data_IF_043429702699
#
_entry.id   IF_043429702699
#
_cell.length_a   1.000
_cell.length_b   1.000
_cell.length_c   1.000
_cell.angle_alpha   90.00
_cell.angle_beta   90.00
_cell.angle_gamma   90.00
#
_symmetry.space_group_name_H-M   'P 1'
#
loop_
_entity.id
_entity.type
_entity.pdbx_description
1 polymer ?
#
# COMPACT_ATOMS: atom_id res chain seq x y z
N UNK A 1 15.76 -16.22 -7.63
CA UNK A 1 16.62 -14.83 -6.32
C UNK A 1 15.59 -13.85 -6.57
N UNK A 2 15.72 -13.58 -5.10
CA UNK A 2 14.86 -12.03 -4.78
C UNK A 2 15.46 -11.36 -3.83
N UNK A 3 15.73 -10.16 -4.13
CA UNK A 3 15.66 -8.67 -2.75
C UNK A 3 14.99 -8.31 -2.12
N UNK A 4 15.05 -8.27 -0.68
CA UNK A 4 13.94 -7.22 0.20
C UNK A 4 14.79 -6.33 1.07
N UNK A 5 14.15 -4.83 0.50
CA UNK A 5 14.73 -3.37 1.11
C UNK A 5 13.56 -3.88 2.52
N UNK A 6 13.71 -3.42 3.26
CA UNK A 6 13.70 -3.30 4.44
C UNK A 6 13.26 -1.35 4.69
N UNK A 7 11.89 -1.84 4.49
CA UNK A 7 11.71 0.01 5.03
C UNK A 7 11.73 0.55 6.29
N UNK A 8 12.31 1.37 6.53
CA UNK A 8 12.68 2.60 7.49
C UNK A 8 11.34 3.97 7.75
N UNK A 9 11.36 3.89 8.85
CA UNK A 9 10.60 5.15 9.72
C UNK A 9 10.80 6.44 8.44
N UNK A 10 11.79 6.60 8.04
CA UNK A 10 12.17 7.54 6.64
C UNK A 10 11.36 7.42 5.39
N UNK A 11 11.00 5.99 5.46
CA UNK A 11 9.64 5.95 4.04
C UNK A 11 9.13 7.12 3.63
N UNK A 12 9.14 7.59 2.52
CA UNK A 12 8.34 8.62 2.55
C UNK A 12 7.00 7.85 1.54
N UNK A 13 5.51 8.40 1.41
CA UNK A 13 4.83 7.78 1.32
C UNK A 13 4.40 7.35 -0.83
N UNK A 14 5.52 8.05 -1.47
CA UNK A 14 5.95 8.25 -2.43
C UNK A 14 6.84 6.34 -3.25
N UNK A 15 7.42 6.26 -2.04
CA UNK A 15 7.95 5.02 -2.20
C UNK A 15 7.23 3.89 -2.27
N UNK A 16 5.61 4.05 -1.41
CA UNK A 16 4.99 3.25 -1.29
C UNK A 16 3.92 2.85 -2.38
N UNK A 17 3.67 4.05 -3.07
CA UNK A 17 3.45 4.40 -4.35
C UNK A 17 3.33 3.91 -5.38
N UNK A 18 4.81 4.20 -5.34
CA UNK A 18 5.94 3.93 -6.69
C UNK A 18 5.63 1.80 -7.16
N UNK A 19 6.30 1.64 -5.82
CA UNK A 19 5.96 0.23 -5.26
C UNK A 19 4.71 -0.44 -5.52
N UNK A 20 4.04 -0.30 -4.89
CA UNK A 20 2.81 -0.58 -4.41
C UNK A 20 1.53 -0.85 -5.17
N UNK A 21 1.18 0.51 -5.82
CA UNK A 21 -0.04 1.04 -6.49
C UNK A 21 0.20 0.66 -8.05
N UNK A 22 1.32 0.07 -8.68
CA UNK A 22 1.83 -0.07 -10.18
C UNK A 22 1.96 -1.67 -9.80
N UNK A 23 1.50 -2.49 -11.09
CA UNK A 23 2.02 -3.49 -11.39
C UNK A 23 3.78 -3.69 -12.00
N UNK A 24 4.51 -4.73 -11.92
CA UNK A 24 5.24 -4.76 -12.34
C UNK A 24 5.52 -5.65 -13.99
N UNK A 25 4.33 -6.20 -14.11
CA UNK A 25 3.78 -6.56 -15.44
C UNK A 25 4.20 -5.60 -16.56
N UNK A 26 3.26 -4.31 -16.17
CA UNK A 26 2.86 -3.55 -16.92
C UNK A 26 4.23 -2.46 -16.58
N UNK A 27 4.83 -1.74 -16.29
CA UNK A 27 5.66 -1.03 -15.47
C UNK A 27 7.20 -1.48 -15.18
N UNK A 28 8.12 -1.12 -15.82
CA UNK A 28 9.92 -1.44 -14.75
C UNK A 28 10.07 -0.55 -13.85
N UNK A 29 9.92 -0.88 -12.78
CA UNK A 29 9.42 -0.03 -11.67
C UNK A 29 10.90 0.56 -11.27
N UNK A 30 11.96 0.10 -11.83
CA UNK A 30 13.31 0.32 -12.16
C UNK A 30 14.13 1.40 -12.85
N UNK A 31 13.09 1.90 -14.05
CA UNK A 31 14.04 2.42 -15.15
C UNK A 31 14.34 3.76 -14.98
N UNK A 32 13.11 4.67 -14.25
CA UNK A 32 13.42 5.49 -13.94
C UNK A 32 14.06 6.21 -12.33
N UNK A 33 13.92 5.02 -11.35
CA UNK A 33 14.16 5.17 -9.96
C UNK A 33 15.88 4.89 -9.70
N UNK A 34 15.90 6.50 -9.09
CA UNK A 34 17.27 6.99 -8.95
C UNK A 34 17.83 6.35 -7.69
N UNK A 35 17.00 5.65 -6.24
CA UNK A 35 17.37 5.55 -5.24
C UNK A 35 17.44 3.99 -5.14
N UNK A 36 18.16 3.51 -6.07
CA UNK A 36 18.29 2.36 -5.85
C UNK A 36 19.89 1.20 -6.51
N UNK A 37 20.63 0.55 -6.11
CA UNK A 37 21.39 0.03 -6.19
C UNK A 37 21.52 -1.10 -7.39
N UNK A 38 22.12 -1.92 -7.75
CA UNK A 38 22.59 -3.29 -8.25
C UNK A 38 23.41 -3.66 -7.15
N UNK A 39 23.28 -5.05 -6.38
CA UNK A 39 23.85 -5.66 -5.60
C UNK A 39 24.59 -7.34 -6.77
N UNK A 40 25.40 -8.02 -5.89
CA UNK A 40 26.09 -8.55 -6.65
C UNK A 40 25.45 -9.89 -7.16
N UNK A 41 23.84 -9.86 -6.50
CA UNK A 41 23.05 -11.30 -7.30
C UNK A 41 22.61 -10.40 -8.96
N UNK A 42 22.82 -9.32 -9.05
CA UNK A 42 22.38 -8.06 -10.61
C UNK A 42 21.20 -8.07 -9.85
N UNK A 43 20.16 -7.95 -9.10
CA UNK A 43 18.98 -7.10 -8.35
C UNK A 43 19.21 -5.89 -8.28
N UNK A 44 17.78 -5.49 -8.04
CA UNK A 44 18.47 -3.70 -7.08
C UNK A 44 17.82 -4.15 -6.04
N UNK A 45 17.87 -3.54 -4.94
CA UNK A 45 17.82 -2.97 -3.56
C UNK A 45 18.03 -1.38 -3.43
N UNK A 46 16.77 -0.89 -2.80
CA UNK A 46 16.35 0.47 -2.65
C UNK A 46 17.25 0.92 -1.37
N UNK A 47 17.83 1.90 -1.77
CA UNK A 47 18.77 2.55 -0.76
C UNK A 47 18.66 3.85 -0.03
N UNK A 48 17.11 4.94 -0.20
CA UNK A 48 16.45 5.79 0.18
C UNK A 48 15.39 5.11 0.88
N UNK A 49 15.09 5.60 2.08
CA UNK A 49 13.75 5.09 2.67
C UNK A 49 13.43 4.02 3.52
N UNK A 50 15.51 3.37 3.51
CA UNK A 50 15.18 1.88 3.90
C UNK A 50 16.38 1.72 5.22
N UNK A 51 16.25 0.75 5.52
CA UNK A 51 17.23 0.61 6.95
C UNK A 51 18.09 -0.85 6.22
N UNK A 52 17.82 -1.03 5.71
CA UNK A 52 18.64 -2.95 5.34
C UNK A 52 17.96 -3.67 4.47
N UNK A 53 18.82 -4.26 3.52
CA UNK A 53 18.52 -5.23 2.34
C UNK A 53 18.61 -6.95 2.64
N UNK A 54 18.40 -7.47 2.10
CA UNK A 54 18.82 -8.97 1.94
C UNK A 54 18.49 -9.73 0.42
N UNK A 55 19.72 -10.26 0.31
CA UNK A 55 19.40 -11.10 -1.04
C UNK A 55 18.74 -12.90 -1.28
N UNK A 56 17.91 -12.69 -1.36
CA UNK A 56 17.94 -14.85 -0.94
C UNK A 56 17.30 -15.68 -2.69
N UNK A 57 18.01 -16.73 -2.32
CA UNK A 57 17.75 -17.64 -3.64
C UNK A 57 16.97 -18.76 -3.07
N UNK A 58 15.71 -18.61 -4.00
CA UNK A 58 14.74 -19.59 -3.59
C UNK A 58 15.07 -20.95 -3.94
N UNK A 59 14.60 -22.22 -2.87
CA UNK A 59 15.02 -23.30 -3.12
C UNK A 59 13.44 -24.28 -2.92
N UNK A 60 12.42 -23.29 -2.85
CA UNK A 60 11.54 -24.35 -2.86
C UNK A 60 9.97 -23.41 -3.42
N UNK A 61 9.19 -23.73 -3.88
CA UNK A 61 7.96 -23.14 -3.95
C UNK A 61 6.75 -23.73 -3.62
N UNK A 62 5.68 -23.25 -3.10
CA UNK A 62 4.33 -24.26 -2.86
C UNK A 62 3.42 -22.94 -3.30
N UNK A 63 2.42 -23.72 -4.36
CA UNK A 63 1.33 -23.03 -4.79
C UNK A 63 0.12 -23.19 -4.00
N UNK A 64 -0.13 -22.11 -3.44
CA UNK A 64 -1.30 -21.85 -2.55
C UNK A 64 -2.97 -21.48 -3.16
N UNK A 65 -2.91 -21.40 -4.44
CA UNK A 65 -3.34 -21.04 -5.58
C UNK A 65 -4.35 -19.72 -5.56
N UNK A 66 -4.14 -18.70 -4.69
CA UNK A 66 -4.08 -17.07 -4.41
C UNK A 66 -2.78 -16.74 -4.50
N UNK A 67 -1.77 -17.47 -3.89
CA UNK A 67 -0.74 -16.83 -4.25
C UNK A 67 0.56 -17.78 -3.72
N UNK A 68 1.71 -17.74 -3.70
CA UNK A 68 2.72 -18.40 -3.77
C UNK A 68 3.47 -18.37 -2.43
N UNK A 69 3.64 -19.67 -1.40
CA UNK A 69 4.70 -19.56 -0.78
C UNK A 69 5.89 -19.69 -1.14
N UNK A 70 6.94 -18.69 -0.79
CA UNK A 70 8.58 -19.05 -1.22
C UNK A 70 9.38 -19.12 0.16
N UNK A 71 10.18 -20.25 -0.26
CA UNK A 71 11.53 -21.10 0.91
C UNK A 71 12.45 -20.29 0.38
N UNK A 72 13.48 -19.85 0.99
CA UNK A 72 14.66 -19.31 -0.03
C UNK A 72 15.82 -18.91 1.13
N UNK A 73 17.04 -19.57 0.68
CA UNK A 73 18.39 -19.18 1.33
C UNK A 73 18.67 -17.71 1.61
N UNK A 74 19.26 -17.23 2.49
CA UNK A 74 19.64 -15.60 2.32
C UNK A 74 21.20 -15.87 2.52
N UNK A 75 21.36 -15.36 0.90
CA UNK A 75 22.99 -15.60 0.40
C UNK A 75 23.86 -14.37 0.86
N UNK A 76 22.93 -12.68 1.11
CA UNK A 76 23.96 -12.01 0.94
C UNK A 76 22.80 -10.40 1.82
N UNK A 77 23.24 -9.23 2.82
CA UNK A 77 22.47 -8.31 2.88
C UNK A 77 23.15 -7.52 4.09
N UNK A 78 22.64 -6.36 4.15
CA UNK A 78 23.35 -5.48 4.73
C UNK A 78 22.28 -4.39 5.45
N UNK A 79 22.76 -3.81 6.59
CA UNK A 79 22.03 -2.80 7.42
C UNK A 79 22.67 -2.01 7.05
N UNK A 80 21.55 -0.14 5.99
CA UNK A 80 21.91 0.65 5.96
C UNK A 80 21.88 2.18 6.61
N UNK A 81 21.06 1.62 7.98
CA UNK A 81 20.80 2.87 8.60
C UNK A 81 20.31 2.26 10.72
N UNK A 82 20.51 2.67 11.33
CA UNK A 82 19.71 2.49 12.91
C UNK A 82 18.46 2.93 12.81
N UNK A 83 17.98 3.91 11.05
CA UNK A 83 16.94 3.99 11.64
C UNK A 83 15.43 2.69 12.43
N UNK A 84 14.39 2.85 13.03
CA UNK A 84 13.57 1.68 12.73
C UNK A 84 12.97 1.43 11.76
N UNK A 85 12.78 0.42 11.62
CA UNK A 85 11.94 -0.46 10.84
C UNK A 85 10.73 0.16 10.96
N UNK A 86 9.90 0.38 9.68
CA UNK A 86 8.25 0.76 9.91
C UNK A 86 7.52 -0.37 9.64
N UNK A 87 7.03 -0.17 11.05
CA UNK A 87 5.82 -1.31 11.02
C UNK A 87 4.52 -1.09 10.49
N UNK A 88 3.56 -1.64 9.91
CA UNK A 88 2.09 -1.52 9.66
C UNK A 88 1.60 -0.55 10.47
N UNK A 89 1.55 -0.43 11.70
CA UNK A 89 1.07 0.47 12.55
C UNK A 89 1.55 1.76 12.22
N UNK A 90 2.91 2.13 12.36
CA UNK A 90 3.71 3.42 11.89
C UNK A 90 3.26 3.89 10.41
N UNK A 91 3.18 2.78 9.31
CA UNK A 91 3.06 3.27 8.09
C UNK A 91 1.20 3.72 8.36
N UNK A 92 -0.12 3.37 8.92
CA UNK A 92 -1.01 3.94 9.10
C UNK A 92 -1.07 5.08 9.81
N UNK A 93 -0.62 5.52 10.71
CA UNK A 93 -0.64 6.89 11.52
C UNK A 93 0.22 7.57 11.11
N UNK A 94 1.49 7.42 10.65
CA UNK A 94 2.56 8.29 9.83
C UNK A 94 2.90 8.74 8.55
N UNK A 95 2.60 7.57 7.76
CA UNK A 95 3.30 7.25 6.70
C UNK A 95 2.02 7.86 5.69
N UNK A 96 0.72 7.09 5.40
CA UNK A 96 -0.06 7.15 4.56
C UNK A 96 -1.15 8.73 4.72
N UNK A 97 -1.11 8.99 3.89
CA UNK A 97 -1.82 10.23 3.78
C UNK A 97 -3.84 9.82 4.66
N UNK A 98 -3.38 10.87 5.15
CA UNK A 98 -4.90 10.52 5.52
C UNK A 98 -5.94 11.17 5.03
N UNK A 99 -7.45 10.48 4.64
CA UNK A 99 -8.15 10.74 4.20
C UNK A 99 -8.46 12.17 3.79
N UNK A 100 -7.96 13.49 3.21
CA UNK A 100 -8.81 15.00 4.31
C UNK A 100 -10.70 14.27 4.14
N UNK A 101 -10.78 14.67 5.28
CA UNK A 101 -12.33 15.10 6.05
C UNK A 101 -12.40 16.36 4.70
N UNK A 102 -12.90 15.99 3.70
CA UNK A 102 -13.92 17.15 3.43
C UNK A 102 -14.63 16.96 3.87
N UNK A 103 -15.15 17.96 5.04
CA UNK A 103 -16.53 17.77 5.26
C UNK A 103 -17.68 17.68 4.32
N UNK A 104 -18.06 16.54 3.67
CA UNK A 104 -18.68 16.46 2.16
C UNK A 104 -20.28 16.39 3.36
N UNK A 105 -21.04 17.74 3.24
CA UNK A 105 -21.99 17.87 2.92
C UNK A 105 -22.75 17.21 2.23
N UNK A 106 -23.77 16.16 2.59
CA UNK A 106 -24.30 15.49 2.02
C UNK A 106 -25.20 14.62 2.87
N UNK A 107 -25.75 13.72 2.70
CA UNK A 107 -26.54 12.34 3.08
C UNK A 107 -26.15 11.39 3.73
N UNK A 108 -25.98 10.52 5.01
CA UNK A 108 -25.15 8.90 4.97
C UNK A 108 -26.41 7.98 4.88
N UNK A 109 -26.11 7.33 3.82
CA UNK A 109 -27.08 5.76 4.53
C UNK A 109 -26.38 5.51 6.50
N UNK A 110 -27.51 4.84 6.97
CA UNK A 110 -27.00 4.37 8.07
C UNK A 110 -26.90 3.39 8.24
N UNK A 111 -27.77 2.66 7.02
CA UNK A 111 -27.40 1.20 6.93
C UNK A 111 -25.83 0.60 6.67
N UNK A 112 -25.40 1.45 5.72
CA UNK A 112 -24.13 0.84 4.78
C UNK A 112 -22.86 1.93 5.00
N UNK A 113 -23.61 3.19 5.28
CA UNK A 113 -22.49 4.34 5.23
C UNK A 113 -22.17 4.55 3.72
N UNK A 114 -23.05 4.59 3.25
CA UNK A 114 -22.79 4.95 1.61
C UNK A 114 -23.14 6.68 1.94
N UNK A 115 -22.32 7.36 0.99
CA UNK A 115 -22.52 8.85 0.91
C UNK A 115 -22.88 9.77 -0.46
N UNK A 116 -24.58 10.16 -0.28
CA UNK A 116 -24.94 10.65 -1.66
C UNK A 116 -24.54 12.21 -1.33
N UNK A 117 -23.80 12.91 -2.13
CA UNK A 117 -23.42 14.25 -2.00
C UNK A 117 -24.51 15.36 -2.83
N UNK A 118 -25.17 15.97 -2.36
CA UNK A 118 -25.98 16.64 -2.44
C UNK A 118 -26.33 17.26 -1.69
N UNK A 119 -27.41 18.69 -1.54
CA UNK A 119 -27.96 19.65 -0.75
C UNK A 119 -28.82 18.90 -0.28
N UNK A 120 -29.77 18.13 -1.02
CA UNK A 120 -31.16 17.56 -0.57
C UNK A 120 -31.21 16.22 -0.77
N UNK A 121 -31.59 15.47 -0.49
CA UNK A 121 -32.03 14.17 -0.66
C UNK A 121 -32.81 14.24 -1.25
N UNK A 122 -33.31 13.42 -2.54
CA UNK A 122 -34.32 13.00 -3.45
C UNK A 122 -35.31 11.94 -2.70
N UNK A 123 -36.86 12.28 -2.40
CA UNK A 123 -37.69 11.34 -1.44
C UNK A 123 -37.72 10.29 -2.46
N UNK A 124 -37.51 9.57 -3.29
CA UNK A 124 -37.24 8.28 -4.06
C UNK A 124 -35.92 7.78 -4.17
N UNK A 125 -35.35 8.39 -3.60
CA UNK A 125 -33.77 7.96 -3.68
C UNK A 125 -33.67 6.68 -2.80
N UNK A 126 -33.43 5.45 -3.58
CA UNK A 126 -32.52 4.37 -3.20
C UNK A 126 -31.19 3.96 -3.20
N UNK A 127 -30.44 4.18 -2.24
CA UNK A 127 -29.20 3.34 -2.05
C UNK A 127 -28.49 2.32 -2.86
N UNK A 128 -27.55 3.14 -3.17
CA UNK A 128 -27.71 2.36 -4.55
C UNK A 128 -26.24 0.68 -4.05
N UNK A 129 -25.78 0.85 -2.52
CA UNK A 129 -25.40 -0.61 -2.04
C UNK A 129 -26.18 -1.56 -1.35
N UNK A 130 -26.71 -0.96 -0.18
CA UNK A 130 -28.18 -1.53 0.39
C UNK A 130 -29.25 -2.01 -0.09
N UNK A 131 -29.57 -1.09 -1.16
CA UNK A 131 -31.08 -0.78 -1.29
C UNK A 131 -31.80 -0.25 -0.46
N UNK A 132 -31.58 0.45 0.74
CA UNK A 132 -32.55 0.76 1.26
C UNK A 132 -32.93 2.69 0.67
N UNK A 133 -34.32 3.07 1.56
CA UNK A 133 -34.81 4.37 1.18
C UNK A 133 -34.18 5.63 1.43
N UNK A 134 -34.29 6.75 1.24
CA UNK A 134 -34.48 7.97 1.69
C UNK A 134 -34.99 8.49 3.30
N UNK A 135 -35.39 7.65 3.89
CA UNK A 135 -35.50 7.46 5.23
C UNK A 135 -34.58 6.98 6.14
N UNK A 136 -33.65 6.34 6.12
CA UNK A 136 -32.76 5.44 5.95
C UNK A 136 -31.46 6.41 6.13
N UNK A 137 -31.32 7.85 5.69
CA UNK A 137 -30.45 8.77 5.12
C UNK A 137 -30.49 9.82 6.36
N UNK A 138 -28.95 10.14 6.80
CA UNK A 138 -28.99 10.85 7.92
C UNK A 138 -28.16 12.32 7.14
N UNK A 139 -28.75 13.14 7.52
CA UNK A 139 -27.65 14.88 6.85
C UNK A 139 -26.40 14.86 7.54
N UNK A 140 -25.52 15.25 7.43
CA UNK A 140 -24.06 14.79 7.19
C UNK A 140 -23.40 16.52 7.27
#
# INVERSE_FOLDING_TARGET
KFNVSVLSEQASFDLFRHFGFQSGKDTDKFADFKQAVRVENGLYVVTEGTNAWLSAKVIQSVDLGTHTLFLADVEDGAVLSETPSTTYAYYQSNIKPKPQQTKKTGWRCRICGYIYEGEELPADFVCPICKHGAADFEKI
#
